data_IF_651904406692
#
_entry.id   IF_651904406692
#
_cell.length_a   1.000
_cell.length_b   1.000
_cell.length_c   1.000
_cell.angle_alpha   90.00
_cell.angle_beta   90.00
_cell.angle_gamma   90.00
#
_symmetry.space_group_name_H-M   'P 1'
#
loop_
_entity.id
_entity.type
_entity.pdbx_description
1 polymer ?
#
# COMPACT_ATOMS: atom_id res chain seq x y z
N UNK A 1 -17.48 -27.15 -7.02
CA UNK A 1 -16.57 -26.63 -6.15
C UNK A 1 -16.54 -27.06 -4.90
N UNK A 2 -15.31 -26.93 -3.84
CA UNK A 2 -15.54 -27.64 -2.76
C UNK A 2 -15.84 -26.60 -1.97
N UNK A 3 -16.38 -27.15 -0.43
CA UNK A 3 -17.05 -25.63 0.13
C UNK A 3 -15.88 -24.88 1.02
N UNK A 4 -15.87 -23.76 1.31
CA UNK A 4 -14.74 -23.19 2.07
C UNK A 4 -14.28 -24.10 3.55
N UNK A 5 -15.57 -24.62 4.22
CA UNK A 5 -15.50 -24.96 5.56
C UNK A 5 -14.97 -26.41 5.57
N UNK A 6 -14.97 -27.25 4.61
CA UNK A 6 -14.16 -28.36 4.24
C UNK A 6 -12.66 -28.33 3.91
N UNK A 7 -12.66 -27.04 2.69
CA UNK A 7 -11.10 -26.76 2.29
C UNK A 7 -10.02 -26.20 3.69
N UNK A 8 -10.49 -25.36 3.63
CA UNK A 8 -9.70 -24.47 4.54
C UNK A 8 -9.12 -25.68 5.91
N UNK A 9 -10.15 -26.71 6.83
CA UNK A 9 -9.40 -27.07 7.87
C UNK A 9 -8.62 -28.14 7.20
N UNK A 10 -8.77 -28.43 5.94
CA UNK A 10 -7.91 -29.46 5.44
C UNK A 10 -6.65 -28.93 4.96
N UNK A 11 -6.53 -27.60 4.77
CA UNK A 11 -5.21 -26.70 4.10
C UNK A 11 -4.73 -26.06 5.38
N UNK A 12 -5.32 -25.87 6.76
CA UNK A 12 -4.89 -26.04 7.57
C UNK A 12 -3.92 -27.52 8.60
N UNK A 13 -4.38 -28.51 8.00
CA UNK A 13 -3.44 -30.07 8.57
C UNK A 13 -2.35 -30.22 7.58
N UNK A 14 -2.05 -29.17 6.65
CA UNK A 14 -0.83 -29.56 6.10
C UNK A 14 0.55 -28.42 6.26
N UNK A 15 -0.29 -27.47 6.88
CA UNK A 15 0.49 -26.15 6.97
C UNK A 15 0.89 -25.76 8.53
N UNK A 16 2.32 -25.29 8.66
CA UNK A 16 2.26 -24.55 10.26
C UNK A 16 1.85 -23.32 10.05
N UNK A 17 1.61 -22.10 8.87
CA UNK A 17 1.42 -21.17 9.36
C UNK A 17 0.44 -20.61 7.82
N UNK A 18 -0.56 -20.25 7.44
CA UNK A 18 -1.24 -20.08 6.31
C UNK A 18 -1.17 -18.47 5.87
N UNK A 19 -0.35 -18.51 4.91
CA UNK A 19 -0.68 -16.97 4.11
C UNK A 19 -1.79 -17.03 3.42
N UNK A 20 -2.49 -15.88 3.16
CA UNK A 20 -4.22 -15.44 2.39
C UNK A 20 -3.86 -14.61 1.41
N UNK A 21 -4.13 -14.27 0.13
CA UNK A 21 -4.20 -13.94 -0.45
C UNK A 21 -5.77 -12.92 -1.21
N UNK A 22 -6.51 -12.56 -1.12
CA UNK A 22 -7.80 -12.12 -1.92
C UNK A 22 -8.08 -11.30 -1.68
N UNK A 23 -8.23 -10.59 -3.05
CA UNK A 23 -8.64 -8.95 -3.79
C UNK A 23 -9.80 -8.74 -3.29
N UNK A 24 -9.86 -7.33 -3.66
CA UNK A 24 -11.67 -6.65 -4.21
C UNK A 24 -11.96 -6.84 -5.02
N UNK A 25 -12.90 -7.28 -5.40
CA UNK A 25 -13.66 -7.58 -6.73
C UNK A 25 -14.42 -6.38 -7.28
N UNK A 26 -14.44 -5.00 -6.03
CA UNK A 26 -14.87 -3.95 -6.95
C UNK A 26 -16.48 -3.43 -7.23
N UNK A 27 -17.20 -4.81 -6.70
CA UNK A 27 -18.48 -4.86 -7.34
C UNK A 27 -19.42 -3.97 -6.08
N UNK A 28 -19.08 -4.52 -4.67
CA UNK A 28 -20.12 -3.78 -3.87
C UNK A 28 -18.90 -4.02 -2.34
N UNK A 29 -18.47 -2.67 -2.02
CA UNK A 29 -18.29 -2.18 -1.18
C UNK A 29 -18.08 -2.80 0.27
N UNK A 30 -19.02 -3.28 0.97
CA UNK A 30 -19.59 -3.55 1.91
C UNK A 30 -19.26 -5.26 1.99
N UNK A 31 -18.96 -5.85 0.85
CA UNK A 31 -18.86 -7.51 0.68
C UNK A 31 -17.36 -7.18 0.58
N UNK A 32 -17.22 -6.28 -0.28
CA UNK A 32 -15.36 -6.51 0.06
C UNK A 32 -14.78 -6.23 1.22
N UNK A 33 -15.41 -5.38 2.22
CA UNK A 33 -14.86 -4.92 3.37
C UNK A 33 -15.25 -5.78 4.52
N UNK A 34 -15.69 -6.64 4.39
CA UNK A 34 -15.84 -8.02 5.29
C UNK A 34 -15.04 -9.07 5.45
N UNK A 35 -14.31 -8.93 4.14
CA UNK A 35 -13.42 -9.81 3.84
C UNK A 35 -13.13 -11.28 3.98
N UNK A 36 -14.44 -11.20 3.83
CA UNK A 36 -15.09 -13.28 3.74
C UNK A 36 -13.82 -14.47 3.64
N UNK A 37 -13.45 -14.24 3.03
CA UNK A 37 -12.23 -15.30 2.94
C UNK A 37 -11.09 -15.35 4.05
N UNK A 38 -10.52 -14.07 4.03
CA UNK A 38 -9.34 -14.09 4.75
C UNK A 38 -10.06 -14.32 6.46
N UNK A 39 -11.45 -13.98 6.34
CA UNK A 39 -11.85 -14.28 7.94
C UNK A 39 -12.35 -15.51 7.80
N UNK A 40 -12.83 -16.35 7.14
CA UNK A 40 -13.05 -17.95 7.13
C UNK A 40 -11.54 -18.66 7.08
N UNK A 41 -10.41 -18.23 6.85
CA UNK A 41 -9.05 -18.50 7.21
C UNK A 41 -8.69 -18.80 8.43
N UNK A 42 -8.95 -17.23 9.37
CA UNK A 42 -8.84 -17.08 10.29
C UNK A 42 -9.35 -18.35 11.27
N UNK A 43 -11.09 -18.27 11.01
CA UNK A 43 -11.59 -18.70 12.05
C UNK A 43 -11.85 -20.54 11.55
N UNK A 44 -11.54 -20.98 11.14
CA UNK A 44 -11.48 -22.71 10.58
C UNK A 44 -10.03 -22.81 10.44
N UNK A 45 -9.04 -22.35 10.09
CA UNK A 45 -6.98 -23.37 9.49
C UNK A 45 -7.46 -23.86 10.75
N UNK A 46 -7.11 -23.34 11.78
CA UNK A 46 -6.64 -24.23 13.24
C UNK A 46 -5.24 -23.81 13.20
N UNK A 47 -4.74 -22.93 12.38
CA UNK A 47 -3.36 -22.20 12.26
C UNK A 47 -3.43 -20.76 12.47
N UNK A 48 -2.17 -20.12 12.80
CA UNK A 48 -1.70 -18.57 12.48
C UNK A 48 -2.13 -18.21 10.78
N UNK A 49 -2.67 -17.29 10.69
CA UNK A 49 -3.10 -17.44 9.28
C UNK A 49 -2.40 -15.23 8.80
N UNK A 50 -1.99 -15.14 8.30
CA UNK A 50 -1.71 -13.34 7.73
C UNK A 50 -1.89 -13.42 6.44
N UNK A 51 -2.76 -11.90 6.49
CA UNK A 51 -2.85 -11.27 4.92
C UNK A 51 -1.71 -11.24 4.11
N UNK A 52 -1.41 -11.58 2.83
CA UNK A 52 -0.97 -11.44 1.79
C UNK A 52 -1.29 -10.38 1.16
N UNK A 53 -2.52 -10.23 1.20
CA UNK A 53 -3.26 -9.28 0.29
C UNK A 53 -4.61 -9.34 0.58
N UNK A 54 -5.81 -8.21 0.92
CA UNK A 54 -7.00 -7.96 1.12
C UNK A 54 -7.65 -6.93 0.21
N UNK A 55 -8.64 -7.08 0.54
CA UNK A 55 -9.32 -5.89 -0.14
C UNK A 55 -9.01 -4.56 0.36
N UNK A 56 -9.35 -4.85 1.81
CA UNK A 56 -9.06 -3.28 2.52
C UNK A 56 -6.98 -3.12 2.85
N UNK A 57 -6.42 -4.12 3.23
CA UNK A 57 -5.17 -3.91 3.36
C UNK A 57 -3.89 -4.84 2.58
N UNK A 58 -2.99 -4.56 2.25
CA UNK A 58 -2.08 -5.22 2.06
C UNK A 58 -0.62 -5.19 2.59
N UNK A 59 -0.46 -5.66 3.86
CA UNK A 59 0.40 -5.23 4.99
C UNK A 59 1.91 -5.56 4.50
N UNK A 60 1.75 -6.41 3.92
CA UNK A 60 3.38 -7.30 3.44
C UNK A 60 4.15 -6.08 2.95
N UNK A 61 3.11 -5.82 1.74
CA UNK A 61 3.62 -4.06 0.97
C UNK A 61 3.91 -2.97 1.89
N UNK A 62 2.94 -2.49 2.83
CA UNK A 62 3.21 -1.56 3.12
C UNK A 62 4.59 -1.54 4.25
N UNK A 63 5.01 -3.06 4.90
CA UNK A 63 5.64 -2.99 5.93
C UNK A 63 7.15 -3.09 4.89
N UNK A 64 7.08 -3.76 3.90
CA UNK A 64 8.38 -3.34 2.87
C UNK A 64 8.73 -1.97 2.29
N UNK A 65 7.30 -1.03 2.06
CA UNK A 65 7.70 0.57 1.82
C UNK A 65 8.30 0.82 3.01
N UNK A 66 7.55 0.43 4.43
CA UNK A 66 8.74 1.38 5.63
C UNK A 66 9.83 0.84 5.82
N UNK A 67 9.93 -0.39 5.11
CA UNK A 67 11.82 -1.09 5.20
C UNK A 67 12.51 -0.26 4.55
N UNK A 68 12.16 0.08 3.28
CA UNK A 68 12.72 0.76 2.31
C UNK A 68 13.07 2.22 2.48
N UNK A 69 11.73 2.81 3.05
CA UNK A 69 12.38 4.15 3.80
C UNK A 69 13.04 3.98 4.73
N UNK A 70 13.08 3.57 5.72
CA UNK A 70 14.36 3.37 7.05
C UNK A 70 15.47 3.29 6.24
N UNK A 71 15.80 2.43 5.20
CA UNK A 71 16.91 1.99 4.61
C UNK A 71 17.77 3.38 3.42
N UNK A 72 16.94 4.29 3.40
CA UNK A 72 17.03 5.19 1.94
C UNK A 72 17.25 6.89 2.97
N UNK A 73 15.64 6.83 4.29
CA UNK A 73 16.25 8.05 4.72
C UNK A 73 17.35 8.90 5.46
N UNK A 74 17.84 9.78 5.29
CA UNK A 74 18.65 10.86 5.70
C UNK A 74 18.20 11.26 7.01
N UNK A 75 17.06 11.59 7.29
CA UNK A 75 16.29 12.60 8.26
C UNK A 75 15.41 11.78 8.83
N UNK A 76 15.83 11.85 10.61
CA UNK A 76 15.05 11.07 11.42
C UNK A 76 13.51 11.19 11.03
N UNK A 77 13.11 12.12 11.04
CA UNK A 77 11.61 12.41 10.56
C UNK A 77 11.28 12.89 8.65
N UNK A 78 11.62 12.36 7.92
CA UNK A 78 11.41 12.37 6.41
C UNK A 78 9.95 12.84 6.33
N UNK A 79 10.01 14.06 5.27
CA UNK A 79 8.94 14.46 4.98
C UNK A 79 8.12 13.72 3.43
N UNK A 80 7.17 12.14 3.77
CA UNK A 80 6.87 11.22 2.81
C UNK A 80 5.26 11.66 2.43
N UNK A 81 5.35 12.09 0.77
CA UNK A 81 4.11 12.19 0.19
C UNK A 81 3.50 11.20 -0.39
N UNK A 82 2.36 10.94 -0.25
CA UNK A 82 1.46 9.58 -0.78
C UNK A 82 0.34 10.33 -2.03
N UNK A 83 0.59 9.66 -2.92
CA UNK A 83 -0.19 9.88 -3.95
C UNK A 83 -1.18 8.81 -4.12
N UNK A 84 -2.67 8.65 -3.71
CA UNK A 84 -3.74 7.32 -3.53
C UNK A 84 -3.15 6.21 -3.05
N UNK A 85 -3.15 5.65 -1.33
CA UNK A 85 -2.96 4.45 -0.97
C UNK A 85 -3.19 4.23 0.19
N UNK A 86 -4.10 3.26 0.69
CA UNK A 86 -4.95 2.85 1.92
C UNK A 86 -4.01 2.24 3.02
N UNK A 87 -3.40 1.09 2.87
CA UNK A 87 -2.34 0.40 3.73
C UNK A 87 -0.98 0.71 3.80
N UNK A 88 -1.10 1.72 2.54
CA UNK A 88 0.94 2.22 2.88
C UNK A 88 0.18 3.60 4.18
N UNK A 89 -0.63 4.45 4.45
CA UNK A 89 -1.13 5.30 4.91
C UNK A 89 -1.22 5.21 6.75
N UNK A 90 -1.31 3.75 6.80
CA UNK A 90 -1.26 3.52 8.59
C UNK A 90 -0.30 3.08 8.88
N UNK A 91 0.94 2.50 7.88
CA UNK A 91 2.08 2.27 8.50
C UNK A 91 2.82 3.77 8.64
N UNK A 92 2.70 4.49 7.48
CA UNK A 92 3.26 6.18 7.62
C UNK A 92 2.74 7.06 8.93
N UNK A 93 1.66 6.42 8.98
CA UNK A 93 0.97 7.09 10.69
C UNK A 93 1.84 6.62 11.70
N UNK A 94 1.88 5.27 11.69
CA UNK A 94 2.48 4.23 12.92
C UNK A 94 4.18 5.34 13.20
N UNK A 95 4.67 5.55 12.11
CA UNK A 95 5.68 6.02 11.67
C UNK A 95 6.09 7.42 11.63
N UNK A 96 6.41 7.67 13.14
CA UNK A 96 6.65 9.40 13.24
C UNK A 96 7.22 9.81 11.91
N UNK A 97 6.50 10.19 10.43
CA UNK A 97 7.19 11.05 9.67
C UNK A 97 6.24 12.29 9.92
N UNK A 98 6.43 13.28 8.71
CA UNK A 98 5.83 14.24 8.44
C UNK A 98 4.98 13.91 6.85
N UNK A 99 4.01 13.26 7.34
CA UNK A 99 2.84 12.80 6.19
C UNK A 99 2.23 13.48 5.41
N UNK A 100 2.27 13.82 4.25
CA UNK A 100 0.85 14.14 3.66
C UNK A 100 0.21 13.31 2.36
N UNK A 101 -0.95 13.35 2.39
CA UNK A 101 -1.62 12.52 1.47
C UNK A 101 -2.16 13.77 0.81
N UNK A 102 -1.82 13.65 -0.70
CA UNK A 102 -2.37 14.48 -1.77
C UNK A 102 -3.44 13.31 -3.08
N UNK A 103 -4.51 13.95 -3.14
CA UNK A 103 -5.57 13.29 -4.56
C UNK A 103 -6.26 14.23 -4.93
N UNK A 104 -6.48 13.97 -6.23
CA UNK A 104 -8.18 15.15 -6.62
C UNK A 104 -9.40 14.72 -5.64
N UNK A 105 -9.90 15.61 -6.06
CA UNK A 105 -11.58 15.26 -4.85
C UNK A 105 -11.65 14.23 -5.25
N UNK A 106 -12.77 13.94 -4.86
CA UNK A 106 -13.44 12.82 -5.34
C UNK A 106 -12.78 10.92 -4.82
N UNK A 107 -11.59 11.49 -4.27
CA UNK A 107 -10.78 10.37 -4.15
C UNK A 107 -10.06 9.92 -2.66
N UNK A 108 -10.63 10.41 -1.74
CA UNK A 108 -10.52 10.65 -0.35
C UNK A 108 -10.67 9.48 0.03
N UNK A 109 -9.36 9.29 1.02
CA UNK A 109 -9.77 7.99 2.15
C UNK A 109 -10.23 8.07 3.29
N UNK A 110 -10.73 6.91 3.85
CA UNK A 110 -11.73 6.15 4.56
C UNK A 110 -11.12 7.26 5.76
N UNK A 111 -11.54 7.72 6.76
CA UNK A 111 -11.01 8.78 7.79
C UNK A 111 -9.56 7.97 8.43
N UNK A 112 -10.12 6.45 8.88
CA UNK A 112 -9.20 5.61 9.72
C UNK A 112 -7.93 5.54 8.71
N UNK A 113 -7.99 5.56 7.62
CA UNK A 113 -6.67 5.59 7.01
C UNK A 113 -5.78 6.85 6.98
N UNK A 114 -6.70 7.91 6.75
CA UNK A 114 -6.09 9.58 7.13
C UNK A 114 -5.21 9.62 7.84
N UNK A 115 -5.63 8.88 9.62
CA UNK A 115 -5.28 9.27 10.79
C UNK A 115 -4.90 10.71 10.85
N UNK A 116 -3.39 10.96 11.27
CA UNK A 116 -2.88 12.11 11.29
C UNK A 116 -2.39 12.91 10.44
N UNK A 117 -2.50 12.19 9.05
CA UNK A 117 -1.45 12.69 7.65
C UNK A 117 -2.31 13.92 7.21
N UNK A 118 -1.25 15.24 7.11
CA UNK A 118 -1.92 16.31 5.98
C UNK A 118 -2.61 15.87 5.19
N UNK A 119 -3.87 16.18 4.68
CA UNK A 119 -4.02 16.61 3.24
C UNK A 119 -4.64 17.49 2.30
N UNK A 120 -3.42 17.95 1.00
CA UNK A 120 -2.93 18.73 0.66
C UNK A 120 -3.76 18.25 -1.16
N UNK A 121 -4.55 19.09 -1.72
CA UNK A 121 -5.82 19.06 -2.73
C UNK A 121 -4.25 19.59 -3.95
N UNK A 122 -3.59 20.30 -3.57
CA UNK A 122 -2.58 20.47 -4.78
C UNK A 122 -1.28 19.91 -4.74
N UNK A 123 -1.42 19.19 -5.64
CA UNK A 123 -0.10 17.93 -5.48
C UNK A 123 1.58 18.75 -5.70
N UNK A 124 1.45 19.80 -6.17
CA UNK A 124 2.62 20.59 -6.51
C UNK A 124 3.27 21.46 -4.98
N UNK A 125 2.46 21.88 -4.26
CA UNK A 125 2.36 21.90 -2.81
C UNK A 125 2.63 21.12 -1.78
N UNK A 126 1.93 19.59 -2.20
CA UNK A 126 2.17 18.46 -1.31
C UNK A 126 3.75 17.74 -1.31
N UNK A 127 4.49 18.13 -2.78
CA UNK A 127 5.39 17.63 -3.64
C UNK A 127 6.57 18.72 -2.61
N UNK A 128 6.44 19.91 -2.51
CA UNK A 128 7.53 20.77 -2.42
C UNK A 128 8.47 20.29 -0.78
N UNK A 129 9.45 20.10 -0.93
CA UNK A 129 10.55 19.56 -0.23
C UNK A 129 10.00 18.10 0.63
N UNK A 130 9.59 17.45 0.11
CA UNK A 130 9.52 15.86 0.30
C UNK A 130 10.73 15.14 -0.15
N UNK A 131 11.23 14.23 1.20
CA UNK A 131 11.50 13.13 0.94
C UNK A 131 11.91 11.90 0.23
N UNK A 132 10.48 11.63 0.26
CA UNK A 132 9.96 10.18 -0.49
C UNK A 132 8.63 10.48 -0.78
N UNK A 133 8.77 10.55 -2.63
CA UNK A 133 7.38 10.92 -3.60
C UNK A 133 6.66 9.18 -3.75
N UNK A 134 5.60 8.64 -2.86
CA UNK A 134 4.78 7.60 -3.19
C UNK A 134 3.63 7.80 -3.93
N UNK A 135 3.64 6.54 -5.24
CA UNK A 135 2.44 6.73 -5.94
C UNK A 135 1.73 5.51 -6.26
N UNK A 136 0.56 5.56 -6.36
CA UNK A 136 0.03 4.32 -6.62
C UNK A 136 -1.02 4.53 -7.58
N UNK A 137 -1.38 3.30 -8.20
CA UNK A 137 -2.93 3.81 -9.34
C UNK A 137 -3.65 4.28 -8.86
N UNK A 138 -4.47 4.62 -9.56
CA UNK A 138 -5.97 5.82 -9.07
C UNK A 138 -7.07 4.93 -9.05
N UNK A 139 -8.05 4.72 -7.99
CA UNK A 139 -9.19 4.35 -7.96
C UNK A 139 -9.63 4.84 -6.83
N UNK A 140 -11.01 5.03 -7.18
CA UNK A 140 -11.92 5.74 -5.82
C UNK A 140 -12.20 4.93 -4.96
N UNK A 141 -12.61 5.09 -3.54
CA UNK A 141 -12.71 4.33 -2.84
C UNK A 141 -14.06 4.89 -1.74
N UNK A 142 -14.54 6.30 -2.14
CA UNK A 142 -16.08 6.48 -1.70
C UNK A 142 -16.86 5.98 -2.70
N UNK A 143 -18.26 5.76 -1.90
CA UNK A 143 -19.20 5.32 -2.59
C UNK A 143 -19.96 7.14 -2.92
N UNK A 144 -20.74 7.02 -4.38
CA UNK A 144 -21.03 5.98 -5.21
C UNK A 144 -19.73 5.23 -6.06
N UNK A 145 -18.43 5.39 -6.41
CA UNK A 145 -17.49 5.60 -7.08
C UNK A 145 -16.27 4.43 -7.18
N UNK A 146 -16.69 4.03 -5.96
CA UNK A 146 -15.70 2.74 -5.05
C UNK A 146 -15.33 1.64 -6.71
N UNK A 147 -14.06 1.59 -6.48
CA UNK A 147 -13.20 0.85 -7.42
C UNK A 147 -13.26 1.75 -8.60
N UNK A 148 -13.53 2.79 -8.99
CA UNK A 148 -13.46 3.69 -10.61
C UNK A 148 -12.22 3.79 -10.56
N UNK A 149 -12.17 4.89 -11.85
CA UNK A 149 -11.15 5.81 -11.64
C UNK A 149 -12.09 6.44 -12.83
N UNK A 150 -11.83 7.78 -11.91
CA UNK A 150 -13.20 8.87 -11.89
C UNK A 150 -11.80 10.08 -12.88
N UNK A 151 -10.92 10.15 -12.46
CA UNK A 151 -9.92 11.48 -13.46
C UNK A 151 -8.80 10.74 -13.91
N UNK A 152 -8.39 10.49 -15.35
CA UNK A 152 -7.82 10.45 -15.98
C UNK A 152 -6.49 12.22 -16.30
N UNK A 153 -6.53 12.75 -15.62
CA UNK A 153 -6.23 13.91 -15.40
C UNK A 153 -4.45 13.71 -15.54
N UNK A 154 -3.68 13.75 -17.02
CA UNK A 154 -2.09 13.84 -17.15
C UNK A 154 -1.74 14.52 -16.05
N UNK A 155 -2.19 15.94 -15.65
CA UNK A 155 -1.99 16.63 -14.68
C UNK A 155 -1.38 16.27 -13.40
N UNK A 156 -2.03 14.94 -12.86
CA UNK A 156 -1.77 14.32 -12.00
C UNK A 156 -0.29 13.51 -11.72
N UNK A 157 0.05 13.09 -13.02
CA UNK A 157 1.23 12.46 -13.41
C UNK A 157 2.85 12.84 -12.73
N UNK A 158 3.22 11.67 -11.70
CA UNK A 158 4.46 12.45 -11.42
C UNK A 158 5.84 12.32 -12.10
N UNK A 159 5.88 13.09 -12.87
CA UNK A 159 6.87 13.51 -13.47
C UNK A 159 8.19 14.50 -13.11
N UNK A 160 9.50 14.82 -14.21
CA UNK A 160 10.86 15.54 -13.65
C UNK A 160 10.49 16.70 -12.85
N UNK A 161 9.38 17.50 -13.73
CA UNK A 161 8.80 19.08 -13.08
C UNK A 161 8.61 18.82 -11.15
N UNK A 162 7.50 18.15 -11.61
CA UNK A 162 7.16 18.17 -10.11
C UNK A 162 8.23 17.19 -9.32
N UNK A 163 8.70 16.71 -9.57
CA UNK A 163 10.55 15.43 -8.71
C UNK A 163 11.32 17.20 -8.59
N UNK A 164 11.53 18.02 -9.21
CA UNK A 164 12.52 19.24 -9.23
C UNK A 164 11.59 19.86 -7.63
N UNK A 165 10.51 19.81 -7.72
CA UNK A 165 10.25 20.56 -6.00
C UNK A 165 10.35 20.13 -5.02
N UNK A 166 11.14 18.48 -5.07
CA UNK A 166 11.45 18.19 -3.67
C UNK A 166 12.52 18.56 -3.51
N UNK A 167 13.03 18.12 -1.91
CA UNK A 167 13.75 18.00 -1.70
C UNK A 167 14.78 16.33 -2.10
N UNK A 168 15.41 16.87 -3.59
CA UNK A 168 15.75 15.55 -4.39
C UNK A 168 15.18 13.82 -3.44
N UNK A 169 14.12 13.75 -3.77
CA UNK A 169 12.67 12.92 -3.12
C UNK A 169 13.56 11.69 -3.98
N UNK A 170 13.34 10.38 -3.06
CA UNK A 170 13.17 9.49 -3.85
C UNK A 170 11.76 8.62 -4.12
N UNK A 171 11.84 8.72 -5.55
CA UNK A 171 10.00 7.85 -5.94
C UNK A 171 9.94 6.30 -5.35
N UNK A 172 8.78 5.99 -5.50
CA UNK A 172 8.22 5.00 -4.54
C UNK A 172 6.82 4.31 -5.59
N UNK A 173 6.99 2.98 -5.66
CA UNK A 173 5.57 2.36 -6.25
C UNK A 173 5.53 0.81 -6.15
N UNK A 174 4.55 0.37 -5.54
CA UNK A 174 4.29 -1.28 -5.32
C UNK A 174 4.21 -1.92 -6.57
N UNK A 175 4.68 -0.94 -7.55
CA UNK A 175 4.17 -2.05 -8.75
C UNK A 175 2.88 -3.23 -8.55
N UNK A 176 2.33 -3.66 -10.03
CA UNK A 176 2.80 -2.77 -11.60
C UNK A 176 2.33 -1.59 -11.59
N UNK A 177 3.07 -1.00 -12.50
CA UNK A 177 3.03 1.01 -12.44
C UNK A 177 1.84 0.83 -13.88
N UNK A 178 1.13 1.79 -14.05
CA UNK A 178 0.69 2.56 -14.97
C UNK A 178 1.77 3.46 -15.52
N UNK A 179 3.05 2.99 -16.71
CA UNK A 179 4.12 4.11 -17.03
C UNK A 179 3.53 5.20 -17.78
N UNK A 180 3.71 6.43 -17.45
CA UNK A 180 3.13 7.61 -18.22
C UNK A 180 1.57 7.81 -18.28
N UNK A 181 0.85 7.34 -17.27
CA UNK A 181 -0.13 7.84 -16.17
C UNK A 181 0.35 8.53 -15.00
N UNK A 182 0.35 7.44 -14.22
CA UNK A 182 1.03 7.34 -12.67
C UNK A 182 2.66 8.23 -12.34
N UNK A 183 3.22 8.07 -13.04
CA UNK A 183 4.83 8.11 -13.46
C UNK A 183 5.41 8.35 -14.55
N UNK A 184 6.24 9.28 -14.79
CA UNK A 184 6.81 9.18 -16.69
C UNK A 184 7.88 8.11 -16.41
N UNK A 185 8.62 7.79 -17.71
CA UNK A 185 9.49 7.00 -17.38
C UNK A 185 10.81 7.44 -17.04
N UNK A 186 10.95 8.72 -17.18
CA UNK A 186 12.49 9.33 -16.93
C UNK A 186 12.20 9.45 -15.62
N UNK A 187 10.92 9.76 -14.54
CA UNK A 187 11.16 9.51 -13.08
C UNK A 187 11.54 7.78 -12.84
N UNK A 188 10.64 6.73 -13.12
CA UNK A 188 11.04 5.31 -12.87
C UNK A 188 11.84 4.91 -13.02
N UNK A 189 12.74 5.40 -13.96
CA UNK A 189 13.96 4.87 -14.29
C UNK A 189 15.48 5.88 -14.01
N UNK A 190 14.99 7.10 -12.85
CA UNK A 190 16.00 7.47 -12.87
C UNK A 190 16.71 6.94 -11.85
N UNK A 191 17.89 7.52 -11.43
CA UNK A 191 18.77 6.91 -10.02
C UNK A 191 18.09 6.94 -8.30
N UNK A 192 17.06 7.78 -8.67
CA UNK A 192 16.26 8.13 -7.10
C UNK A 192 14.81 7.34 -7.18
N UNK A 193 14.58 6.38 -8.22
CA UNK A 193 13.72 5.37 -8.26
C UNK A 193 13.91 4.26 -7.47
N UNK A 194 13.51 3.55 -6.00
CA UNK A 194 13.59 2.66 -5.21
C UNK A 194 12.22 1.70 -5.92
N UNK A 195 11.94 1.47 -6.85
CA UNK A 195 10.80 0.56 -7.25
C UNK A 195 11.57 -1.07 -7.08
N UNK A 196 12.19 -1.15 -7.50
CA UNK A 196 13.28 -2.59 -6.91
C UNK A 196 13.75 -2.95 -5.77
N UNK A 197 14.30 -1.71 -5.15
CA UNK A 197 14.43 -2.14 -3.90
C UNK A 197 13.36 -2.26 -3.24
N UNK A 198 12.32 -1.44 -3.22
CA UNK A 198 10.90 -1.65 -2.30
C UNK A 198 10.05 -2.80 -2.59
N UNK A 199 10.73 -3.38 -3.69
CA UNK A 199 9.76 -4.82 -4.55
C UNK A 199 10.99 -5.91 -3.89
N UNK A 200 12.22 -5.44 -3.66
CA UNK A 200 12.43 -6.56 -2.85
C UNK A 200 12.70 -6.80 -1.26
N UNK A 201 12.34 -5.51 -0.72
CA UNK A 201 11.94 -5.55 0.39
C UNK A 201 11.08 -6.57 0.91
N UNK A 202 9.90 -6.68 -0.19
CA UNK A 202 8.98 -7.95 0.45
C UNK A 202 9.19 -9.13 0.21
N UNK A 203 10.04 -9.75 0.31
CA UNK A 203 10.64 -10.69 0.84
C UNK A 203 10.93 -10.82 2.46
N UNK A 204 11.87 -9.88 2.49
CA UNK A 204 12.30 -9.71 3.92
C UNK A 204 10.79 -9.42 5.16
N UNK A 205 9.58 -8.43 4.25
CA UNK A 205 8.98 -8.32 5.26
C UNK A 205 8.02 -9.69 5.03
N UNK A 206 8.01 -11.09 4.99
CA UNK A 206 7.44 -11.85 4.60
C UNK A 206 8.01 -12.71 5.26
N UNK A 207 9.54 -12.58 5.32
CA UNK A 207 10.64 -13.31 6.26
C UNK A 207 10.08 -13.30 8.15
N UNK A 208 9.93 -11.56 7.84
CA UNK A 208 9.90 -10.92 9.51
C UNK A 208 8.87 -11.95 10.02
N UNK A 209 7.26 -11.69 9.34
CA UNK A 209 6.12 -11.91 10.23
C UNK A 209 5.90 -13.46 9.76
N UNK A 210 7.37 -14.43 9.24
CA UNK A 210 6.97 -15.89 9.10
C UNK A 210 7.39 -15.99 10.20
N UNK A 211 8.43 -15.73 10.91
CA UNK A 211 9.70 -15.87 11.86
C UNK A 211 8.87 -15.66 12.90
N UNK A 212 8.23 -14.40 13.19
CA UNK A 212 7.20 -14.01 14.63
C UNK A 212 6.57 -14.80 14.49
N UNK A 213 5.25 -15.35 13.88
CA UNK A 213 4.12 -16.23 13.82
C UNK A 213 5.15 -17.93 14.30
N UNK A 214 5.82 -18.36 13.82
CA UNK A 214 6.62 -19.67 13.83
C UNK A 214 7.14 -19.26 15.63
N UNK A 215 8.01 -18.34 16.29
CA UNK A 215 8.10 -18.14 17.23
C UNK A 215 7.53 -18.11 18.40
N UNK A 216 5.96 -17.72 17.95
CA UNK A 216 4.85 -17.61 18.88
C UNK A 216 3.90 -19.17 18.77
N UNK A 217 4.54 -19.89 17.96
CA UNK A 217 3.95 -21.36 17.74
C UNK A 217 4.58 -22.60 19.10
N UNK A 218 5.97 -21.85 19.43
CA UNK A 218 6.85 -22.39 20.86
C UNK A 218 6.36 -22.27 21.84
#
# INVERSE_FOLDING_TARGET
AEHLLEAIPVMGSYCDVIGVRSFAKFNDKAEDYEERVLEQFIRHSGRPVFSMEAATRHPLQSFADLITIEEYKTKERPKVVMTWANSFAEWMNAADYDFVITHPEGYELAPQFVGRARVEYDQRKALEGADFVYAKNWAAYADPNYGKVLCRDRAWTVDAEKMALTDNAFFMHCLPVRRNMIVTDEVIESPRSLVIPEAANREISAQVVLKRLLEGLG
#
